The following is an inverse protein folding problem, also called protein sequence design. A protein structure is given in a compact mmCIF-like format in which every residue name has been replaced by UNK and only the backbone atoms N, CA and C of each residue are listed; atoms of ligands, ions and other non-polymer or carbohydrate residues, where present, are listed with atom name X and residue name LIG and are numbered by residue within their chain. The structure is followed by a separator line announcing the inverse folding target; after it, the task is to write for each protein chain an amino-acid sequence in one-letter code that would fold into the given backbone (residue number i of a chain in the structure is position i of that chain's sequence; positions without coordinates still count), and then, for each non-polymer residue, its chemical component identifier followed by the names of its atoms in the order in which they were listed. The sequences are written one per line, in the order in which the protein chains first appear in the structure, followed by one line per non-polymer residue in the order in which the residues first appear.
data_IF_618069594612
#
_entry.id   IF_618069594612
#
_cell.length_a   1.000
_cell.length_b   1.000
_cell.length_c   1.000
_cell.angle_alpha   90.00
_cell.angle_beta   90.00
_cell.angle_gamma   90.00
#
_symmetry.space_group_name_H-M   'P 1'
#
loop_
_entity.id
_entity.type
_entity.pdbx_description
1 polymer ?
#
# COMPACT_ATOMS: atom_id res chain seq x y z
N UNK A 1 0.86 22.48 0.93
CA UNK A 1 -0.04 21.24 0.83
C UNK A 1 1.19 20.50 1.51
N UNK A 2 0.96 20.25 3.12
CA UNK A 2 2.43 19.76 3.84
C UNK A 2 1.52 18.79 4.78
N UNK A 3 2.58 17.58 4.26
CA UNK A 3 2.10 16.02 4.83
C UNK A 3 2.02 16.07 6.63
N UNK A 4 0.81 15.64 7.15
CA UNK A 4 0.34 15.49 8.87
C UNK A 4 -0.56 14.70 8.60
N UNK A 5 -0.06 13.41 8.84
CA UNK A 5 -0.51 12.63 10.16
C UNK A 5 -1.92 12.10 10.31
N UNK A 6 -3.23 12.42 9.60
CA UNK A 6 -4.62 11.95 9.84
C UNK A 6 -5.11 11.59 9.05
N UNK A 7 -5.82 10.30 8.91
CA UNK A 7 -6.62 9.36 8.37
C UNK A 7 -6.89 9.69 7.06
N UNK A 8 -6.34 8.96 6.37
CA UNK A 8 -6.20 8.56 4.77
C UNK A 8 -6.16 7.08 4.33
N UNK A 9 -7.24 6.22 4.96
CA UNK A 9 -7.12 4.71 5.12
C UNK A 9 -7.42 4.44 3.12
N UNK A 10 -7.75 4.90 2.47
CA UNK A 10 -7.47 4.78 0.74
C UNK A 10 -5.70 5.14 0.49
N UNK A 11 -5.03 5.86 1.59
CA UNK A 11 -3.71 5.85 1.34
C UNK A 11 -2.49 5.06 1.47
N UNK A 12 -3.35 4.14 2.95
CA UNK A 12 -2.58 3.39 3.48
C UNK A 12 -2.72 2.35 2.75
N UNK A 13 -3.63 2.10 1.96
CA UNK A 13 -3.88 0.87 1.18
C UNK A 13 -3.24 1.15 -0.37
N UNK A 14 -2.87 2.52 -0.59
CA UNK A 14 -2.35 2.58 -2.11
C UNK A 14 -0.83 2.23 -1.64
N UNK A 15 -0.12 2.69 -0.52
CA UNK A 15 1.12 2.18 -0.01
C UNK A 15 1.30 0.94 0.09
N UNK A 16 0.54 0.14 0.48
CA UNK A 16 0.70 -0.81 0.76
C UNK A 16 0.41 -2.37 -0.59
N UNK A 17 0.22 -1.17 -1.68
CA UNK A 17 0.02 -2.05 -3.01
C UNK A 17 1.52 -1.26 -3.59
N UNK A 18 1.85 -0.68 -3.52
CA UNK A 18 3.29 -0.13 -3.87
C UNK A 18 4.48 -0.90 -3.31
N UNK A 19 3.92 -1.31 -1.80
CA UNK A 19 5.23 -2.29 -1.07
C UNK A 19 4.60 -3.47 -1.63
N UNK A 20 3.97 -4.10 -2.11
CA UNK A 20 3.77 -5.46 -2.42
C UNK A 20 4.07 -5.56 -3.98
N UNK A 21 4.37 -4.52 -4.92
CA UNK A 21 5.10 -4.18 -6.43
C UNK A 21 6.30 -4.17 -5.91
N UNK A 22 6.94 -3.94 -5.10
CA UNK A 22 7.98 -3.48 -5.01
C UNK A 22 8.28 -1.84 -5.41
N UNK A 23 7.52 -1.06 -5.67
CA UNK A 23 7.53 0.23 -5.89
C UNK A 23 8.40 0.87 -4.69
N UNK A 24 9.52 1.63 -4.87
CA UNK A 24 10.09 2.39 -3.73
C UNK A 24 9.37 3.79 -3.69
N UNK A 25 9.65 4.11 -2.15
CA UNK A 25 9.13 5.12 -2.09
C UNK A 25 10.77 6.72 -2.48
N UNK A 26 9.75 7.85 -3.09
CA UNK A 26 10.94 8.84 -2.96
C UNK A 26 10.90 9.51 -2.00
N UNK A 27 12.26 10.23 -1.59
CA UNK A 27 12.53 10.63 -0.59
C UNK A 27 12.44 12.18 -0.65
N UNK A 28 11.69 12.48 0.08
CA UNK A 28 11.33 13.98 0.42
C UNK A 28 11.31 15.01 1.38
N UNK A 29 12.30 15.96 1.52
CA UNK A 29 12.54 16.77 2.51
C UNK A 29 11.24 16.80 3.05
N UNK A 30 11.84 16.96 4.88
CA UNK A 30 10.39 17.27 5.43
C UNK A 30 9.91 18.20 5.60
N UNK A 31 8.01 18.69 5.47
CA UNK A 31 8.06 19.78 5.59
C UNK A 31 7.38 20.68 6.65
N UNK A 32 8.09 19.85 7.49
CA UNK A 32 8.33 21.04 8.72
C UNK A 32 9.85 21.33 9.06
N UNK A 33 10.73 21.25 8.20
CA UNK A 33 11.74 21.78 8.16
C UNK A 33 12.98 21.18 8.95
N UNK A 34 12.54 20.41 9.22
CA UNK A 34 13.91 19.53 10.62
C UNK A 34 15.08 18.73 9.99
N UNK A 35 15.00 18.97 8.83
CA UNK A 35 16.06 18.43 7.60
C UNK A 35 15.90 17.00 7.64
N UNK A 36 15.28 16.41 7.96
CA UNK A 36 15.37 14.91 7.49
C UNK A 36 14.40 15.08 6.26
N UNK A 37 14.47 13.85 5.96
CA UNK A 37 14.32 13.08 4.79
C UNK A 37 13.27 12.18 5.00
N UNK A 38 12.00 12.34 4.65
CA UNK A 38 10.77 11.40 4.30
C UNK A 38 10.63 10.35 3.62
N UNK A 39 10.28 9.04 3.79
CA UNK A 39 9.80 8.50 2.33
C UNK A 39 7.93 8.64 2.42
N UNK A 40 8.24 8.86 0.77
CA UNK A 40 6.82 9.58 0.27
C UNK A 40 6.62 8.16 -0.56
N UNK A 41 5.21 7.81 -0.12
CA UNK A 41 4.63 6.59 -1.47
C UNK A 41 3.32 7.41 -2.11
N UNK A 42 3.30 8.50 -1.34
CA UNK A 42 2.00 9.33 -2.32
C UNK A 42 2.62 9.37 -3.99
N UNK A 43 3.63 10.37 -4.15
CA UNK A 43 3.88 10.43 -5.74
C UNK A 43 3.69 9.17 -6.25
N UNK A 44 4.62 8.23 -5.85
CA UNK A 44 4.40 6.88 -6.58
C UNK A 44 3.43 5.94 -6.71
N UNK A 45 2.83 5.92 -5.74
CA UNK A 45 1.66 5.39 -6.21
C UNK A 45 0.09 6.33 -6.90
N UNK A 46 0.39 7.34 -6.72
CA UNK A 46 -0.47 8.34 -7.74
C UNK A 46 0.40 8.05 -9.27
N UNK A 47 1.34 7.83 -9.51
CA UNK A 47 1.93 7.41 -11.11
C UNK A 47 1.67 5.66 -11.38
N UNK A 48 1.80 4.69 -10.20
CA UNK A 48 1.26 3.28 -10.26
C UNK A 48 0.02 3.17 -10.67
N UNK A 49 -1.24 4.21 -10.06
CA UNK A 49 -2.80 4.10 -10.41
C UNK A 49 -2.80 4.63 -12.13
N UNK A 50 -1.69 5.46 -12.05
CA UNK A 50 -1.99 6.46 -13.89
C UNK A 50 -1.50 5.29 -15.01
N UNK A 51 -0.93 4.03 -14.28
CA UNK A 51 -0.31 2.86 -15.74
C UNK A 51 -1.20 1.78 -16.19
N UNK A 52 -1.62 2.34 -17.34
CA UNK A 52 -2.51 0.93 -17.93
C UNK A 52 -2.39 0.05 -17.87
N UNK A 53 -1.01 -0.21 -17.50
CA UNK A 53 -0.94 -2.19 -16.93
C UNK A 53 -0.97 -2.17 -15.85
N UNK A 54 -1.70 -1.34 -14.50
CA UNK A 54 -1.69 -1.59 -13.39
C UNK A 54 -2.63 -2.77 -13.13
N UNK A 55 -3.53 -2.70 -13.66
CA UNK A 55 -4.57 -4.12 -13.41
C UNK A 55 -4.02 -5.13 -13.80
N UNK A 56 -3.41 -5.42 -14.97
CA UNK A 56 -2.82 -6.62 -15.37
C UNK A 56 -1.61 -7.04 -14.16
N UNK A 57 -0.90 -5.91 -13.96
CA UNK A 57 -0.04 -6.09 -12.93
C UNK A 57 -0.38 -6.96 -11.78
N UNK A 58 -1.97 -6.59 -11.28
CA UNK A 58 -2.38 -7.63 -10.02
C UNK A 58 -3.19 -8.58 -10.26
N UNK A 59 -3.46 -8.98 -11.71
CA UNK A 59 -3.67 -10.12 -12.25
C UNK A 59 -2.70 -10.92 -12.21
N UNK A 60 -1.48 -10.79 -12.41
CA UNK A 60 -0.45 -11.75 -13.38
C UNK A 60 0.56 -11.81 -12.06
N UNK A 61 0.19 -10.93 -10.90
CA UNK A 61 1.39 -11.23 -9.52
C UNK A 61 1.27 -12.64 -9.12
N UNK A 62 2.69 -12.48 -8.91
CA UNK A 62 3.55 -14.06 -8.42
C UNK A 62 3.11 -14.18 -7.14
N UNK A 63 1.81 -14.29 -6.73
CA UNK A 63 1.89 -15.07 -5.42
C UNK A 63 2.39 -16.04 -4.87
N UNK A 64 3.25 -16.83 -5.66
CA UNK A 64 3.49 -18.39 -5.36
C UNK A 64 4.90 -17.49 -4.79
N UNK A 65 5.99 -16.54 -5.20
CA UNK A 65 6.94 -16.27 -4.87
C UNK A 65 7.18 -14.47 -4.39
N UNK A 66 6.03 -14.81 -3.17
CA UNK A 66 6.49 -13.17 -2.80
C UNK A 66 7.19 -13.08 -1.51
N UNK A 67 8.30 -12.20 -1.53
CA UNK A 67 9.44 -11.94 -0.58
C UNK A 67 8.84 -11.97 0.80
N UNK A 68 9.72 -12.56 1.49
CA UNK A 68 9.13 -12.54 2.64
C UNK A 68 9.18 -11.24 3.59
N UNK A 69 9.86 -10.19 3.12
CA UNK A 69 10.38 -9.01 3.80
C UNK A 69 9.30 -8.48 3.09
N UNK A 70 9.00 -8.12 2.25
CA UNK A 70 7.68 -7.60 1.80
C UNK A 70 6.43 -7.57 2.46
N UNK A 71 6.43 -9.21 2.67
CA UNK A 71 4.54 -9.27 3.27
C UNK A 71 4.59 -8.69 5.12
N UNK A 72 6.28 -9.27 5.88
CA UNK A 72 6.34 -9.06 6.97
C UNK A 72 5.99 -7.09 6.85
N UNK A 73 6.51 -6.46 6.16
CA UNK A 73 6.57 -5.21 5.68
C UNK A 73 4.50 -4.57 6.15
N UNK A 74 3.89 -5.19 4.80
CA UNK A 74 2.83 -5.55 4.66
C UNK A 74 2.13 -5.52 6.05
N UNK A 75 2.51 -6.79 6.86
CA UNK A 75 1.50 -7.53 7.51
C UNK A 75 1.92 -6.27 8.61
N UNK A 76 2.78 -6.05 9.34
CA UNK A 76 3.35 -4.97 10.51
C UNK A 76 2.85 -3.95 10.29
N UNK A 77 2.75 -2.99 9.54
CA UNK A 77 2.33 -1.13 8.82
C UNK A 77 1.17 -1.58 8.69
N UNK A 78 0.21 -2.39 7.96
CA UNK A 78 -1.00 -2.15 7.57
C UNK A 78 -1.82 -3.02 7.57
N UNK A 79 -1.81 -4.39 7.28
CA UNK A 79 -2.78 -5.68 7.70
C UNK A 79 -3.27 -5.42 8.89
N UNK A 80 -2.49 -5.29 10.10
CA UNK A 80 -3.07 -5.45 11.24
C UNK A 80 -3.47 -3.75 11.97
N UNK A 81 -3.46 -2.89 11.02
CA UNK A 81 -3.61 -1.69 11.69
C UNK A 81 -5.27 -1.72 11.66
N UNK A 82 -5.96 -0.97 12.33
CA UNK A 82 -7.61 -1.26 12.75
C UNK A 82 -7.99 -0.59 11.28
N UNK A 83 -7.38 0.59 10.55
CA UNK A 83 -8.37 1.46 9.76
C UNK A 83 -7.98 0.52 8.30
N UNK A 84 -6.91 -0.38 8.14
CA UNK A 84 -7.11 -1.21 6.84
C UNK A 84 -7.97 -2.25 6.93
N UNK A 85 -9.30 -1.66 6.99
CA UNK A 85 -10.23 -2.58 7.09
C UNK A 85 -11.39 -2.45 5.92
N UNK A 86 -11.38 -3.31 4.70
CA UNK A 86 -12.20 -2.74 3.73
C UNK A 86 -13.45 -2.64 3.64
N UNK A 87 -14.43 -2.96 4.77
CA UNK A 87 -15.34 -2.54 5.21
C UNK A 87 -15.69 -0.63 5.85
N UNK A 88 -14.67 -0.38 6.43
CA UNK A 88 -14.16 1.01 6.40
C UNK A 88 -13.83 1.57 5.25
N UNK A 89 -12.85 1.07 4.88
CA UNK A 89 -12.29 1.53 3.35
C UNK A 89 -13.51 1.89 2.31
N UNK A 90 -14.23 1.02 2.16
CA UNK A 90 -15.54 1.44 1.31
C UNK A 90 -16.59 2.32 1.28
N UNK A 91 -16.31 2.96 3.22
CA UNK A 91 -17.26 4.28 3.05
C UNK A 91 -16.71 5.44 2.29
N UNK A 92 -15.67 5.26 2.06
CA UNK A 92 -14.34 6.06 1.43
C UNK A 92 -14.72 5.79 0.09
N UNK A 93 -14.12 4.73 -0.32
CA UNK A 93 -14.14 4.42 -1.92
C UNK A 93 -14.10 2.96 -1.70
N UNK A 94 -15.04 2.27 -2.98
CA UNK A 94 -14.96 1.26 -3.88
C UNK A 94 -13.78 0.35 -4.01
N UNK A 95 -13.05 1.71 -4.82
CA UNK A 95 -12.40 1.15 -5.81
C UNK A 95 -10.45 0.91 -4.48
N UNK A 96 -11.02 2.04 -3.43
CA UNK A 96 -9.73 1.13 -2.38
C UNK A 96 -10.46 0.34 -1.57
N UNK A 97 -11.52 -0.14 -2.09
CA UNK A 97 -12.02 -1.34 -1.33
C UNK A 97 -11.22 -2.56 -1.85
N UNK A 98 -11.53 -2.77 -3.09
CA UNK A 98 -10.98 -3.64 -3.90
C UNK A 98 -9.25 -3.75 -3.86
N UNK A 99 -9.06 -3.08 -3.72
CA UNK A 99 -7.11 -2.87 -3.78
C UNK A 99 -7.04 -3.57 -2.21
N UNK A 100 -7.77 -2.80 -1.16
CA UNK A 100 -7.27 -3.34 -0.05
C UNK A 100 -7.72 -5.01 0.30
N UNK A 101 -9.07 -5.51 0.13
CA UNK A 101 -8.96 -6.97 -0.40
C UNK A 101 -8.16 -7.90 -0.81
N UNK A 102 -7.21 -7.31 -2.09
CA UNK A 102 -6.65 -7.67 -2.91
C UNK A 102 -5.19 -7.95 -1.74
N UNK A 103 -4.54 -6.44 -1.60
CA UNK A 103 -3.45 -6.85 -0.43
C UNK A 103 -3.64 -8.07 0.53
N UNK A 104 -5.08 -7.73 1.60
CA UNK A 104 -5.40 -8.94 2.16
C UNK A 104 -5.50 -10.57 1.97
N UNK A 105 -5.76 -10.76 0.67
CA UNK A 105 -5.63 -11.70 0.02
C UNK A 105 -4.31 -12.12 -0.14
N UNK A 106 -3.77 -11.64 -0.47
CA UNK A 106 -2.22 -11.83 -1.13
C UNK A 106 -1.15 -12.29 0.31
N UNK A 107 -1.51 -11.75 1.66
CA UNK A 107 -1.04 -11.98 2.79
C UNK A 107 -1.51 -13.55 3.80
N UNK A 108 -2.91 -13.72 3.50
CA UNK A 108 -3.90 -14.91 3.93
C UNK A 108 -3.05 -16.03 2.69
N UNK A 109 -2.86 -15.67 1.36
CA UNK A 109 -2.59 -16.86 0.84
C UNK A 109 -1.31 -17.35 1.02
N UNK A 110 0.24 -16.19 1.19
CA UNK A 110 1.55 -16.84 1.79
C UNK A 110 1.45 -17.26 3.02
N UNK A 111 0.33 -17.02 4.18
CA UNK A 111 0.37 -17.51 5.39
C UNK A 111 -0.23 -18.90 5.19
N UNK A 112 -0.91 -19.40 4.56
CA UNK A 112 -1.68 -20.56 4.11
C UNK A 112 -0.45 -21.44 3.76
N UNK A 113 -0.01 -21.02 2.60
CA UNK A 113 1.48 -21.71 2.05
C UNK A 113 3.04 -21.74 2.48
N UNK A 114 2.85 -21.03 3.61
CA UNK A 114 4.75 -21.32 4.28
C UNK A 114 4.36 -21.77 5.03
#
# INVERSE_FOLDING_TARGET
MTNASSNYPCLEVLEAVCVMLDVKPVRVPDPAGSGKRLKDFWTPSQKLLGDLKFLPMLMEYDKDNIPEKTVNVVREKYYNHPDFDPKKIRSISAACEGLCRWVRAMVVYDQVTS
#
